data_IF_443845670275
#
_entry.id   IF_443845670275
#
_cell.length_a   1.000
_cell.length_b   1.000
_cell.length_c   1.000
_cell.angle_alpha   90.00
_cell.angle_beta   90.00
_cell.angle_gamma   90.00
#
_symmetry.space_group_name_H-M   'P 1'
#
loop_
_entity.id
_entity.type
_entity.pdbx_description
1 polymer ?
#
# COMPACT_ATOMS: atom_id res chain seq x y z
N UNK A 1 17.80 -9.15 17.48
CA UNK A 1 17.78 -8.78 16.37
C UNK A 1 15.78 -8.73 16.36
N UNK A 2 15.76 -6.93 16.00
CA UNK A 2 14.10 -6.87 16.26
C UNK A 2 14.00 -7.61 14.63
N UNK A 3 12.98 -8.19 14.72
CA UNK A 3 12.20 -8.64 13.37
C UNK A 3 11.68 -7.13 12.70
N UNK A 4 12.25 -6.34 11.55
CA UNK A 4 11.79 -5.32 11.13
C UNK A 4 10.09 -5.98 10.51
N UNK A 5 8.97 -5.47 11.30
CA UNK A 5 7.77 -5.62 10.95
C UNK A 5 7.30 -5.41 10.05
N UNK A 6 6.88 -6.04 8.99
CA UNK A 6 6.24 -5.72 7.45
C UNK A 6 5.39 -4.33 8.02
N UNK A 7 4.98 -3.19 7.29
CA UNK A 7 3.69 -2.89 6.91
C UNK A 7 2.39 -3.09 6.74
N UNK A 8 1.27 -2.79 7.16
CA UNK A 8 0.08 -3.84 7.08
C UNK A 8 -0.09 -2.01 5.49
N UNK A 9 -1.71 -2.96 5.12
CA UNK A 9 -2.31 -1.87 3.68
C UNK A 9 -2.57 -0.95 4.46
N UNK A 10 -3.26 -0.80 6.07
CA UNK A 10 -3.93 0.09 7.04
C UNK A 10 -3.02 0.96 7.18
N UNK A 11 -1.90 0.46 8.09
CA UNK A 11 -1.16 1.46 8.19
C UNK A 11 -0.31 1.98 6.80
N UNK A 12 -0.38 1.58 6.04
CA UNK A 12 -0.24 2.40 4.92
C UNK A 12 -1.20 3.24 4.12
N UNK A 13 -2.58 3.17 4.11
CA UNK A 13 -3.89 4.15 3.95
C UNK A 13 -3.42 5.06 4.92
N UNK A 14 -3.66 5.39 6.46
CA UNK A 14 -3.29 5.85 7.12
C UNK A 14 -2.38 7.06 6.77
N UNK A 15 -1.17 6.82 6.73
CA UNK A 15 -0.02 7.82 6.06
C UNK A 15 0.04 8.38 4.72
N UNK A 16 -0.63 7.52 4.24
CA UNK A 16 -1.91 8.17 2.58
C UNK A 16 -2.73 9.23 3.35
N UNK A 17 -3.53 9.30 3.88
CA UNK A 17 -4.47 10.44 4.62
C UNK A 17 -3.96 11.38 5.41
N UNK A 18 -2.46 11.47 6.30
CA UNK A 18 -1.84 12.09 6.67
C UNK A 18 -1.29 12.87 5.33
N UNK A 19 -0.47 12.13 4.53
CA UNK A 19 -0.10 13.43 3.38
C UNK A 19 -0.75 14.19 2.37
N UNK A 20 -1.85 13.45 2.32
CA UNK A 20 -2.99 14.16 1.42
C UNK A 20 -3.58 15.48 2.57
N UNK A 21 -3.67 15.08 3.88
CA UNK A 21 -3.42 16.26 4.94
C UNK A 21 -3.34 17.67 4.85
N UNK A 22 -1.32 17.20 4.94
CA UNK A 22 -0.44 17.93 4.79
C UNK A 22 -0.44 19.14 3.36
N UNK A 23 -0.67 17.95 2.40
CA UNK A 23 -0.98 18.78 0.90
C UNK A 23 -2.15 19.59 0.77
N UNK A 24 -3.05 19.59 1.43
CA UNK A 24 -4.46 20.25 1.66
C UNK A 24 -4.14 21.44 2.59
N UNK A 25 -3.19 21.25 3.61
CA UNK A 25 -3.45 22.41 4.70
C UNK A 25 -2.94 23.76 3.26
N UNK A 26 -1.62 23.84 2.51
CA UNK A 26 -1.46 24.42 1.72
C UNK A 26 -0.23 25.06 2.83
N UNK A 27 -0.19 24.83 4.12
CA UNK A 27 1.45 25.36 4.39
C UNK A 27 2.59 24.74 4.13
N UNK A 28 2.66 23.74 3.35
CA UNK A 28 3.92 23.06 2.51
C UNK A 28 4.38 23.81 1.11
N UNK A 29 5.38 24.07 1.53
CA UNK A 29 6.62 24.65 0.57
C UNK A 29 6.26 23.73 -0.49
N UNK A 30 7.04 24.68 -1.98
CA UNK A 30 7.00 23.55 -3.37
C UNK A 30 7.62 22.50 -3.21
N UNK A 31 8.88 22.69 -2.83
CA UNK A 31 9.85 21.40 -2.03
C UNK A 31 9.15 20.66 -1.36
N UNK A 32 8.30 20.69 -0.30
CA UNK A 32 8.07 19.76 0.70
C UNK A 32 6.83 18.76 -0.18
N UNK A 33 5.77 19.64 -0.95
CA UNK A 33 5.14 19.52 -2.17
C UNK A 33 5.52 18.31 -2.81
N UNK A 34 6.70 18.26 -3.72
CA UNK A 34 7.40 16.94 -4.38
C UNK A 34 7.92 16.14 -3.50
N UNK A 35 8.01 16.13 -2.33
CA UNK A 35 8.70 14.97 -1.35
C UNK A 35 7.53 14.19 -0.91
N UNK A 36 6.23 15.18 -0.57
CA UNK A 36 4.88 14.28 -0.64
C UNK A 36 4.22 13.23 -1.07
N UNK A 37 4.56 14.63 -2.58
CA UNK A 37 4.05 13.55 -3.60
C UNK A 37 5.00 12.18 -4.02
N UNK A 38 6.00 12.42 -3.95
CA UNK A 38 6.92 11.10 -4.40
C UNK A 38 6.49 10.05 -2.91
N UNK A 39 6.34 10.22 -1.49
CA UNK A 39 6.24 9.50 -0.68
C UNK A 39 4.17 8.66 -0.87
N UNK A 40 3.99 9.84 -1.17
CA UNK A 40 2.60 9.25 -1.63
C UNK A 40 2.92 8.45 -2.87
N UNK A 41 3.53 8.67 -4.05
CA UNK A 41 3.64 7.14 -5.39
C UNK A 41 4.00 6.43 -4.62
N UNK A 42 4.88 6.48 -3.83
CA UNK A 42 5.74 5.02 -3.21
C UNK A 42 4.68 4.24 -2.52
N UNK A 43 3.98 4.77 -1.54
CA UNK A 43 3.05 3.77 -0.79
C UNK A 43 2.00 3.38 -1.66
N UNK A 44 1.24 4.48 -2.45
CA UNK A 44 0.32 3.70 -3.24
C UNK A 44 0.60 2.38 -4.15
N UNK A 45 2.21 2.61 -4.89
CA UNK A 45 2.84 1.07 -5.39
C UNK A 45 2.81 -0.01 -4.35
N UNK A 46 3.27 0.59 -3.23
CA UNK A 46 3.29 -0.63 -2.28
C UNK A 46 2.04 -1.56 -1.82
N UNK A 47 0.72 -0.25 -1.70
CA UNK A 47 -0.54 -1.07 -1.61
C UNK A 47 -0.72 -2.10 -2.88
N UNK A 48 -0.71 -1.70 -4.10
CA UNK A 48 -0.50 -2.14 -5.26
C UNK A 48 -0.35 -3.48 -5.31
N UNK A 49 1.71 -3.55 -4.47
CA UNK A 49 2.00 -4.84 -4.54
C UNK A 49 1.33 -5.81 -3.52
N UNK A 50 1.23 -5.39 -2.78
CA UNK A 50 -0.04 -5.90 -1.75
C UNK A 50 -1.22 -6.74 -1.95
N UNK A 51 -1.70 -5.94 -2.55
CA UNK A 51 -3.42 -6.06 -3.20
C UNK A 51 -2.88 -7.49 -4.58
N UNK A 52 -1.91 -7.38 -4.99
CA UNK A 52 -1.53 -8.22 -6.56
C UNK A 52 -0.90 -9.30 -5.80
N UNK A 53 -0.07 -9.57 -4.81
CA UNK A 53 0.41 -10.72 -3.83
C UNK A 53 -0.87 -11.58 -3.62
N UNK A 54 -1.73 -10.66 -2.35
CA UNK A 54 -3.09 -11.50 -2.63
C UNK A 54 -3.62 -12.21 -3.32
N UNK A 55 -3.86 -11.78 -4.63
CA UNK A 55 -4.72 -11.93 -5.64
C UNK A 55 -4.35 -13.24 -5.99
N UNK A 56 -2.84 -13.19 -6.64
CA UNK A 56 -2.21 -14.15 -7.48
C UNK A 56 -2.43 -15.02 -6.25
N UNK A 57 -2.36 -14.94 -4.97
CA UNK A 57 -2.70 -16.31 -4.04
C UNK A 57 -3.58 -16.59 -4.27
N UNK A 58 -4.50 -15.93 -4.14
CA UNK A 58 -6.49 -16.34 -4.24
C UNK A 58 -5.87 -17.43 -5.77
N UNK A 59 -5.59 -16.70 -6.53
CA UNK A 59 -5.79 -17.59 -8.16
C UNK A 59 -5.33 -19.19 -7.74
N UNK A 60 -3.53 -19.11 -7.20
CA UNK A 60 -3.04 -20.43 -7.17
C UNK A 60 -3.94 -21.04 -6.08
N UNK A 61 -4.64 -20.88 -5.31
CA UNK A 61 -5.61 -21.39 -4.28
C UNK A 61 -6.89 -22.43 -5.20
N UNK A 62 -7.24 -21.36 -6.00
CA UNK A 62 -8.18 -21.61 -7.20
C UNK A 62 -7.62 -22.79 -7.98
N UNK A 63 -6.68 -22.58 -8.25
CA UNK A 63 -6.00 -23.37 -9.79
C UNK A 63 -5.04 -24.74 -8.89
N UNK A 64 -5.14 -24.80 -7.78
CA UNK A 64 -4.81 -25.81 -6.93
C UNK A 64 -5.99 -26.71 -6.46
N UNK A 65 -7.34 -25.88 -6.37
CA UNK A 65 -8.46 -26.30 -5.53
C UNK A 65 -9.18 -27.25 -6.39
N UNK A 66 -9.08 -27.54 -8.17
CA UNK A 66 -10.09 -28.36 -8.72
C UNK A 66 -9.84 -29.92 -8.43
N UNK A 67 -10.11 -30.16 -7.35
CA UNK A 67 -10.37 -31.37 -5.87
C UNK A 67 -11.36 -31.32 -5.11
N UNK A 68 -12.70 -30.45 -5.51
CA UNK A 68 -13.18 -30.60 -4.98
C UNK A 68 -14.82 -30.80 -5.47
N UNK A 69 -14.90 -32.26 -5.78
CA UNK A 69 -16.66 -32.55 -6.58
C UNK A 69 -17.45 -32.21 -5.75
N UNK A 70 -18.37 -31.58 -7.86
CA UNK A 70 -20.06 -31.31 -7.07
C UNK A 70 -20.62 -32.67 -7.75
#
# INVERSE_FOLDING_TARGET
>A
MAAKKEKTIEETFGELEELIKKLESGESSLEESFQYYETGMKLVKFCNEKIDKVEKKIIVLEENGEEHEL
#
